data_IF_726991423602
#
_entry.id   IF_726991423602
#
_cell.length_a   1.000
_cell.length_b   1.000
_cell.length_c   1.000
_cell.angle_alpha   90.00
_cell.angle_beta   90.00
_cell.angle_gamma   90.00
#
_symmetry.space_group_name_H-M   'P 1'
#
loop_
_entity.id
_entity.type
_entity.pdbx_description
1 polymer ?
2 water ?
#
# COMPACT_ATOMS: atom_id res chain seq x y z
N UNK A 1 19.83 2.13 -7.83
CA UNK A 1 19.49 1.99 -6.40
C UNK A 1 18.39 3.01 -6.10
N UNK A 2 17.22 2.51 -5.61
CA UNK A 2 16.18 3.39 -5.10
C UNK A 2 16.76 4.08 -3.86
N UNK A 3 16.28 5.31 -3.63
CA UNK A 3 16.71 6.10 -2.49
C UNK A 3 16.11 5.56 -1.19
N UNK A 4 16.88 5.64 -0.07
CA UNK A 4 16.30 5.41 1.24
C UNK A 4 15.30 6.52 1.53
N UNK A 5 14.13 6.12 2.03
CA UNK A 5 13.05 7.06 2.30
C UNK A 5 12.98 7.36 3.79
N UNK A 6 12.64 8.62 4.08
CA UNK A 6 12.52 9.11 5.43
C UNK A 6 11.32 10.06 5.53
N UNK A 7 10.98 10.45 6.77
CA UNK A 7 9.91 11.40 7.06
C UNK A 7 10.50 12.63 7.76
N UNK A 8 10.08 13.81 7.30
CA UNK A 8 10.30 15.07 8.00
C UNK A 8 9.01 15.90 7.92
N UNK A 9 8.39 16.15 9.08
CA UNK A 9 7.04 16.70 9.13
C UNK A 9 6.09 15.94 8.22
N UNK A 10 5.44 16.64 7.28
CA UNK A 10 4.39 16.05 6.44
C UNK A 10 4.96 15.52 5.14
N UNK A 11 6.30 15.43 5.04
CA UNK A 11 6.98 15.02 3.81
C UNK A 11 7.70 13.68 3.98
N UNK A 12 7.56 12.84 2.95
CA UNK A 12 8.48 11.74 2.71
C UNK A 12 9.61 12.25 1.79
N UNK A 13 10.86 12.06 2.24
CA UNK A 13 12.05 12.58 1.60
C UNK A 13 12.86 11.48 0.91
N UNK A 14 13.41 11.83 -0.26
CA UNK A 14 14.50 11.07 -0.88
C UNK A 14 15.61 12.07 -1.21
N UNK A 15 16.84 11.76 -0.78
CA UNK A 15 17.99 12.61 -1.09
C UNK A 15 17.68 14.07 -0.75
N UNK A 16 17.00 14.26 0.39
CA UNK A 16 16.89 15.57 1.01
C UNK A 16 15.73 16.41 0.47
N UNK A 17 14.90 15.85 -0.43
CA UNK A 17 13.81 16.56 -1.06
C UNK A 17 12.54 15.69 -1.03
N UNK A 18 11.32 16.29 -1.01
CA UNK A 18 10.07 15.53 -1.08
C UNK A 18 10.05 14.73 -2.39
N UNK A 19 9.65 13.45 -2.25
CA UNK A 19 9.57 12.54 -3.38
C UNK A 19 8.34 11.66 -3.22
N UNK A 20 7.82 11.15 -4.35
CA UNK A 20 6.65 10.30 -4.29
C UNK A 20 6.69 9.33 -5.46
N UNK A 21 5.99 8.20 -5.27
CA UNK A 21 6.11 7.01 -6.08
C UNK A 21 4.71 6.43 -6.29
N UNK A 22 4.47 5.89 -7.48
CA UNK A 22 3.16 5.43 -7.90
C UNK A 22 3.27 4.01 -8.46
N UNK A 23 2.29 3.18 -8.14
CA UNK A 23 2.29 1.78 -8.59
C UNK A 23 0.95 1.10 -8.31
N UNK A 24 0.99 -0.25 -8.31
CA UNK A 24 -0.20 -1.05 -8.15
C UNK A 24 -0.11 -1.84 -6.85
N UNK A 25 -1.30 -2.05 -6.23
CA UNK A 25 -1.52 -3.07 -5.24
C UNK A 25 -1.95 -4.36 -5.92
N UNK A 26 -1.30 -5.45 -5.56
CA UNK A 26 -1.88 -6.75 -5.78
C UNK A 26 -3.15 -6.87 -4.93
N UNK A 27 -4.02 -7.79 -5.36
CA UNK A 27 -5.19 -8.24 -4.60
C UNK A 27 -4.74 -9.09 -3.41
N UNK A 28 -5.69 -9.42 -2.51
CA UNK A 28 -5.49 -10.37 -1.44
C UNK A 28 -4.57 -11.52 -1.88
N UNK A 29 -3.53 -11.82 -1.08
CA UNK A 29 -2.67 -12.98 -1.32
C UNK A 29 -3.36 -14.32 -1.05
N UNK A 30 -4.53 -14.30 -0.37
CA UNK A 30 -5.07 -15.47 0.27
C UNK A 30 -5.22 -16.65 -0.68
N UNK A 31 -4.94 -17.86 -0.17
CA UNK A 31 -5.12 -19.06 -0.97
C UNK A 31 -6.58 -19.18 -1.39
N UNK A 32 -6.78 -19.52 -2.68
CA UNK A 32 -8.07 -19.68 -3.35
C UNK A 32 -8.84 -18.38 -3.59
N UNK A 33 -8.22 -17.20 -3.41
CA UNK A 33 -8.90 -15.93 -3.64
C UNK A 33 -8.57 -15.35 -5.01
N UNK A 34 -7.87 -16.11 -5.87
CA UNK A 34 -7.73 -15.75 -7.28
C UNK A 34 -6.50 -14.92 -7.56
N UNK A 35 -6.38 -13.76 -6.87
CA UNK A 35 -5.28 -12.81 -7.06
C UNK A 35 -3.88 -13.38 -6.81
N UNK A 36 -3.80 -14.48 -6.04
CA UNK A 36 -2.54 -15.12 -5.71
C UNK A 36 -1.70 -15.45 -6.96
N UNK A 37 -2.34 -15.75 -8.11
CA UNK A 37 -1.60 -16.10 -9.31
C UNK A 37 -0.68 -14.97 -9.80
N UNK A 38 -0.99 -13.71 -9.47
CA UNK A 38 -0.20 -12.58 -9.96
C UNK A 38 0.98 -12.25 -9.05
N UNK A 39 1.17 -12.99 -7.95
CA UNK A 39 2.28 -12.77 -7.04
C UNK A 39 3.56 -13.44 -7.56
N UNK A 40 4.18 -12.87 -8.59
CA UNK A 40 5.33 -13.49 -9.23
C UNK A 40 6.22 -12.43 -9.86
N UNK A 41 7.45 -12.85 -10.22
CA UNK A 41 8.50 -11.97 -10.74
C UNK A 41 8.12 -11.37 -12.09
N UNK A 42 7.39 -12.14 -12.90
CA UNK A 42 7.08 -11.70 -14.25
C UNK A 42 6.12 -10.51 -14.21
N UNK A 43 5.11 -10.58 -13.33
CA UNK A 43 4.18 -9.47 -13.15
C UNK A 43 4.91 -8.20 -12.68
N UNK A 44 5.80 -8.34 -11.69
CA UNK A 44 6.55 -7.22 -11.12
C UNK A 44 7.42 -6.56 -12.20
N UNK A 45 8.13 -7.35 -12.99
CA UNK A 45 9.00 -6.79 -14.02
C UNK A 45 8.18 -6.15 -15.15
N UNK A 46 7.01 -6.73 -15.48
CA UNK A 46 6.09 -6.15 -16.45
C UNK A 46 5.52 -4.80 -16.00
N UNK A 47 5.04 -4.71 -14.74
CA UNK A 47 4.61 -3.44 -14.17
C UNK A 47 5.69 -2.37 -14.35
N UNK A 48 6.97 -2.74 -14.13
CA UNK A 48 8.03 -1.77 -14.31
C UNK A 48 8.19 -1.40 -15.80
N UNK A 49 8.33 -2.42 -16.65
CA UNK A 49 8.75 -2.22 -18.04
C UNK A 49 7.61 -1.63 -18.87
N UNK A 50 6.34 -2.00 -18.59
CA UNK A 50 5.21 -1.59 -19.42
C UNK A 50 4.41 -0.44 -18.81
N UNK A 51 4.32 -0.39 -17.47
CA UNK A 51 3.52 0.62 -16.78
C UNK A 51 4.39 1.74 -16.21
N UNK A 52 5.72 1.52 -16.18
CA UNK A 52 6.68 2.40 -15.52
C UNK A 52 6.35 2.54 -14.02
N UNK A 53 5.86 1.48 -13.38
CA UNK A 53 5.59 1.53 -11.94
C UNK A 53 6.89 1.60 -11.17
N UNK A 54 6.85 2.36 -10.07
CA UNK A 54 7.98 2.51 -9.15
C UNK A 54 7.71 1.83 -7.82
N UNK A 55 6.57 1.14 -7.71
CA UNK A 55 6.07 0.64 -6.43
C UNK A 55 5.12 -0.53 -6.70
N UNK A 56 5.20 -1.56 -5.83
CA UNK A 56 4.19 -2.62 -5.81
C UNK A 56 3.84 -2.92 -4.35
N UNK A 57 2.58 -3.31 -4.11
CA UNK A 57 2.09 -3.65 -2.80
C UNK A 57 1.64 -5.12 -2.79
N UNK A 58 2.21 -5.85 -1.82
CA UNK A 58 1.87 -7.22 -1.51
C UNK A 58 0.86 -7.23 -0.35
N UNK A 59 -0.39 -7.52 -0.68
CA UNK A 59 -1.53 -7.45 0.24
C UNK A 59 -1.76 -8.79 0.91
N UNK A 60 -1.08 -9.01 2.05
CA UNK A 60 -1.08 -10.34 2.66
C UNK A 60 -2.27 -10.47 3.60
N UNK A 61 -3.26 -11.29 3.24
CA UNK A 61 -4.39 -11.55 4.12
C UNK A 61 -3.93 -12.20 5.43
N UNK A 62 -4.74 -11.98 6.48
CA UNK A 62 -4.36 -12.29 7.85
C UNK A 62 -5.46 -13.18 8.46
N UNK A 63 -6.56 -12.58 8.96
CA UNK A 63 -7.62 -13.32 9.64
C UNK A 63 -8.73 -13.72 8.67
N UNK A 64 -8.73 -13.16 7.44
CA UNK A 64 -9.66 -13.59 6.41
C UNK A 64 -9.32 -15.01 5.97
N UNK A 65 -10.36 -15.73 5.52
CA UNK A 65 -10.24 -17.12 5.09
C UNK A 65 -9.12 -17.24 4.04
N UNK A 66 -8.28 -18.27 4.23
CA UNK A 66 -7.14 -18.51 3.37
C UNK A 66 -5.93 -17.62 3.63
N UNK A 67 -5.95 -16.84 4.71
CA UNK A 67 -4.92 -15.89 5.03
C UNK A 67 -3.74 -16.47 5.81
N UNK A 68 -2.80 -15.58 6.15
CA UNK A 68 -1.54 -15.95 6.74
C UNK A 68 -1.68 -16.73 8.04
N UNK A 69 -2.65 -16.35 8.88
CA UNK A 69 -2.75 -16.94 10.22
C UNK A 69 -3.03 -18.44 10.10
N UNK A 70 -3.81 -18.84 9.08
CA UNK A 70 -4.19 -20.24 8.92
C UNK A 70 -3.44 -20.91 7.75
N UNK A 71 -2.81 -20.11 6.88
CA UNK A 71 -2.05 -20.66 5.77
C UNK A 71 -0.78 -19.84 5.52
N UNK A 72 0.37 -20.28 6.07
CA UNK A 72 1.64 -19.56 5.94
C UNK A 72 2.17 -19.45 4.53
N UNK A 73 1.64 -20.23 3.58
CA UNK A 73 2.09 -20.13 2.21
C UNK A 73 1.88 -18.72 1.65
N UNK A 74 0.93 -17.97 2.26
CA UNK A 74 0.75 -16.55 1.94
C UNK A 74 2.10 -15.83 1.95
N UNK A 75 2.94 -16.14 2.94
CA UNK A 75 4.21 -15.43 3.10
C UNK A 75 5.20 -15.78 1.98
N UNK A 76 5.13 -17.00 1.42
CA UNK A 76 5.95 -17.36 0.28
C UNK A 76 5.61 -16.47 -0.93
N UNK A 77 4.31 -16.13 -1.07
CA UNK A 77 3.87 -15.31 -2.18
C UNK A 77 4.39 -13.90 -1.98
N UNK A 78 4.30 -13.39 -0.74
CA UNK A 78 4.89 -12.09 -0.40
C UNK A 78 6.38 -12.05 -0.78
N UNK A 79 7.14 -13.06 -0.33
CA UNK A 79 8.58 -13.17 -0.56
C UNK A 79 8.93 -13.10 -2.04
N UNK A 80 8.13 -13.77 -2.88
CA UNK A 80 8.36 -13.74 -4.32
C UNK A 80 8.30 -12.31 -4.86
N UNK A 81 7.31 -11.56 -4.39
CA UNK A 81 7.09 -10.20 -4.85
C UNK A 81 8.19 -9.27 -4.33
N UNK A 82 8.58 -9.43 -3.06
CA UNK A 82 9.63 -8.63 -2.45
C UNK A 82 10.97 -8.81 -3.17
N UNK A 83 11.36 -10.08 -3.36
CA UNK A 83 12.56 -10.41 -4.12
C UNK A 83 12.49 -9.74 -5.52
N UNK A 84 11.33 -9.84 -6.21
CA UNK A 84 11.24 -9.30 -7.57
C UNK A 84 11.29 -7.77 -7.58
N UNK A 85 10.68 -7.11 -6.58
CA UNK A 85 10.78 -5.66 -6.48
C UNK A 85 12.24 -5.21 -6.33
N UNK A 86 12.99 -5.88 -5.44
CA UNK A 86 14.39 -5.53 -5.23
C UNK A 86 15.19 -5.73 -6.53
N UNK A 87 14.96 -6.85 -7.22
CA UNK A 87 15.67 -7.14 -8.45
C UNK A 87 15.36 -6.11 -9.56
N UNK A 88 14.16 -5.52 -9.52
CA UNK A 88 13.69 -4.55 -10.51
C UNK A 88 13.81 -3.12 -10.02
N UNK A 89 14.44 -2.92 -8.86
CA UNK A 89 14.69 -1.60 -8.30
C UNK A 89 13.37 -0.83 -8.15
N UNK A 90 12.37 -1.51 -7.59
CA UNK A 90 11.06 -0.95 -7.26
C UNK A 90 10.89 -0.97 -5.73
N UNK A 91 10.14 0.00 -5.20
CA UNK A 91 9.73 -0.08 -3.82
C UNK A 91 8.70 -1.20 -3.68
N UNK A 92 8.65 -1.81 -2.49
CA UNK A 92 7.65 -2.82 -2.21
C UNK A 92 7.05 -2.58 -0.84
N UNK A 93 5.73 -2.63 -0.77
CA UNK A 93 4.99 -2.46 0.48
C UNK A 93 4.59 -3.86 0.94
N UNK A 94 5.08 -4.24 2.11
CA UNK A 94 4.70 -5.48 2.76
C UNK A 94 3.53 -5.13 3.67
N UNK A 95 2.33 -5.57 3.27
CA UNK A 95 1.07 -5.16 3.88
C UNK A 95 0.43 -6.31 4.66
N UNK A 96 0.27 -6.08 5.97
CA UNK A 96 -0.49 -6.92 6.88
C UNK A 96 -1.96 -6.58 6.70
N UNK A 97 -2.58 -7.29 5.75
CA UNK A 97 -3.85 -6.88 5.18
C UNK A 97 -4.99 -7.34 6.06
N UNK A 98 -5.05 -6.72 7.24
CA UNK A 98 -5.98 -7.05 8.31
C UNK A 98 -6.96 -5.90 8.59
N UNK A 99 -8.15 -6.27 9.11
CA UNK A 99 -9.11 -5.34 9.67
C UNK A 99 -9.14 -5.39 11.19
N UNK A 100 -8.30 -6.25 11.79
CA UNK A 100 -8.41 -6.57 13.21
C UNK A 100 -7.04 -6.87 13.82
N UNK A 101 -5.99 -6.19 13.33
CA UNK A 101 -4.61 -6.58 13.60
C UNK A 101 -4.26 -6.47 15.09
N UNK A 102 -4.99 -5.64 15.83
CA UNK A 102 -4.76 -5.47 17.28
C UNK A 102 -5.03 -6.77 18.04
N UNK A 103 -5.78 -7.71 17.44
CA UNK A 103 -6.05 -8.99 18.04
C UNK A 103 -4.87 -9.95 17.83
N UNK A 104 -3.95 -9.61 16.92
CA UNK A 104 -2.91 -10.51 16.44
C UNK A 104 -1.53 -9.85 16.52
N UNK A 105 -1.30 -9.15 17.64
CA UNK A 105 -0.07 -8.42 17.89
C UNK A 105 1.15 -9.34 17.87
N UNK A 106 1.12 -10.48 18.58
CA UNK A 106 2.32 -11.31 18.63
C UNK A 106 2.62 -11.90 17.25
N UNK A 107 1.57 -12.22 16.47
CA UNK A 107 1.78 -12.78 15.14
C UNK A 107 2.39 -11.72 14.22
N UNK A 108 1.92 -10.47 14.37
CA UNK A 108 2.40 -9.36 13.58
C UNK A 108 3.86 -9.05 13.87
N UNK A 109 4.19 -9.05 15.17
CA UNK A 109 5.56 -8.83 15.61
C UNK A 109 6.45 -9.91 14.98
N UNK A 110 6.07 -11.19 15.13
CA UNK A 110 6.94 -12.27 14.66
C UNK A 110 7.15 -12.15 13.15
N UNK A 111 6.08 -11.81 12.42
CA UNK A 111 6.15 -11.67 10.99
C UNK A 111 7.03 -10.48 10.57
N UNK A 112 6.83 -9.30 11.17
CA UNK A 112 7.62 -8.13 10.76
C UNK A 112 9.08 -8.25 11.20
N UNK A 113 9.33 -8.99 12.28
CA UNK A 113 10.69 -9.25 12.69
C UNK A 113 11.39 -10.09 11.63
N UNK A 114 10.76 -11.18 11.16
CA UNK A 114 11.34 -11.96 10.08
C UNK A 114 11.57 -11.11 8.84
N UNK A 115 10.61 -10.25 8.48
CA UNK A 115 10.72 -9.48 7.25
C UNK A 115 11.89 -8.49 7.38
N UNK A 116 11.98 -7.84 8.54
CA UNK A 116 13.04 -6.88 8.83
C UNK A 116 14.43 -7.55 8.83
N UNK A 117 14.57 -8.73 9.45
CA UNK A 117 15.85 -9.43 9.48
C UNK A 117 16.29 -9.75 8.06
N UNK A 118 15.34 -10.27 7.26
CA UNK A 118 15.70 -10.70 5.93
C UNK A 118 15.91 -9.53 4.97
N UNK A 119 15.09 -8.49 5.08
CA UNK A 119 15.01 -7.50 4.01
C UNK A 119 15.38 -6.09 4.44
N UNK A 120 15.63 -5.85 5.74
CA UNK A 120 15.79 -4.52 6.28
C UNK A 120 16.96 -3.69 5.71
N UNK A 121 18.00 -4.33 5.17
CA UNK A 121 19.16 -3.62 4.61
C UNK A 121 18.85 -2.98 3.26
N UNK A 122 17.75 -3.36 2.62
CA UNK A 122 17.35 -2.85 1.32
C UNK A 122 16.55 -1.54 1.47
N UNK A 123 16.76 -0.60 0.56
CA UNK A 123 16.05 0.68 0.53
C UNK A 123 14.59 0.47 0.08
N UNK A 124 14.34 -0.67 -0.58
CA UNK A 124 13.11 -0.92 -1.31
C UNK A 124 11.91 -1.14 -0.38
N UNK A 125 12.15 -1.55 0.87
CA UNK A 125 11.09 -2.10 1.71
C UNK A 125 10.31 -0.99 2.42
N UNK A 126 8.99 -1.18 2.49
CA UNK A 126 8.08 -0.30 3.22
C UNK A 126 7.15 -1.23 3.99
N UNK A 127 7.12 -1.10 5.33
CA UNK A 127 6.27 -1.95 6.14
C UNK A 127 4.92 -1.27 6.37
N UNK A 128 3.81 -1.99 6.10
CA UNK A 128 2.46 -1.51 6.33
C UNK A 128 1.77 -2.49 7.30
N UNK A 129 1.59 -2.07 8.56
CA UNK A 129 1.44 -2.98 9.67
C UNK A 129 -0.04 -3.23 9.99
N UNK A 130 -0.96 -2.44 9.42
CA UNK A 130 -2.38 -2.53 9.75
C UNK A 130 -3.20 -1.84 8.65
N UNK A 131 -3.52 -2.64 7.61
CA UNK A 131 -4.23 -2.19 6.42
C UNK A 131 -5.35 -1.19 6.74
N UNK A 132 -6.44 -1.66 7.37
CA UNK A 132 -7.68 -0.92 7.49
C UNK A 132 -8.35 -1.30 8.80
N UNK A 133 -7.96 -0.61 9.90
CA UNK A 133 -8.75 -0.64 11.11
C UNK A 133 -10.18 -0.23 10.80
N UNK A 134 -11.10 -0.73 11.61
CA UNK A 134 -12.53 -0.45 11.46
C UNK A 134 -12.87 0.78 12.30
N UNK A 135 -14.09 0.84 12.86
CA UNK A 135 -14.49 1.99 13.65
C UNK A 135 -14.05 1.79 15.10
N UNK A 136 -12.73 1.91 15.32
CA UNK A 136 -12.07 1.64 16.59
C UNK A 136 -11.24 2.85 16.98
N UNK A 137 -10.86 2.95 18.25
CA UNK A 137 -10.11 4.07 18.79
C UNK A 137 -8.69 4.09 18.24
N UNK A 138 -8.26 5.25 17.71
CA UNK A 138 -6.84 5.46 17.45
C UNK A 138 -6.03 5.28 18.74
N UNK A 139 -6.31 6.10 19.77
CA UNK A 139 -5.47 6.12 20.96
C UNK A 139 -5.50 4.80 21.72
N UNK A 140 -6.65 4.13 21.78
CA UNK A 140 -6.80 3.03 22.71
C UNK A 140 -6.66 1.66 22.04
N UNK A 141 -6.77 1.59 20.70
CA UNK A 141 -6.77 0.33 19.99
C UNK A 141 -5.61 0.26 18.99
N UNK A 142 -5.55 1.21 18.04
CA UNK A 142 -4.54 1.16 16.99
C UNK A 142 -3.15 1.55 17.51
N UNK A 143 -3.03 2.68 18.23
CA UNK A 143 -1.71 3.21 18.58
C UNK A 143 -0.93 2.24 19.50
N UNK A 144 -1.52 1.63 20.54
CA UNK A 144 -0.78 0.62 21.33
C UNK A 144 -0.22 -0.51 20.47
N UNK A 145 -1.04 -1.01 19.52
CA UNK A 145 -0.58 -2.04 18.62
C UNK A 145 0.59 -1.53 17.77
N UNK A 146 0.44 -0.33 17.21
CA UNK A 146 1.48 0.24 16.37
C UNK A 146 2.81 0.41 17.12
N UNK A 147 2.74 0.99 18.33
CA UNK A 147 3.90 1.20 19.18
C UNK A 147 4.68 -0.10 19.34
N UNK A 148 3.97 -1.19 19.66
CA UNK A 148 4.62 -2.48 19.90
C UNK A 148 5.28 -3.01 18.62
N UNK A 149 4.56 -2.96 17.49
CA UNK A 149 5.07 -3.51 16.24
C UNK A 149 6.24 -2.65 15.73
N UNK A 150 6.12 -1.30 15.86
CA UNK A 150 7.19 -0.41 15.42
C UNK A 150 8.47 -0.65 16.24
N UNK A 151 8.36 -0.80 17.58
CA UNK A 151 9.48 -1.12 18.47
C UNK A 151 10.22 -2.35 17.96
N UNK A 152 9.46 -3.38 17.56
CA UNK A 152 10.05 -4.64 17.12
C UNK A 152 10.76 -4.49 15.76
N UNK A 153 10.17 -3.73 14.82
CA UNK A 153 10.82 -3.50 13.54
C UNK A 153 12.07 -2.64 13.71
N UNK A 154 11.96 -1.56 14.52
CA UNK A 154 13.02 -0.55 14.61
C UNK A 154 14.28 -1.09 15.30
N UNK A 155 14.10 -2.08 16.17
CA UNK A 155 15.23 -2.74 16.80
C UNK A 155 16.11 -3.45 15.76
N UNK A 156 15.54 -3.77 14.58
CA UNK A 156 16.24 -4.51 13.53
C UNK A 156 16.54 -3.60 12.32
N UNK A 157 15.52 -2.83 11.91
CA UNK A 157 15.61 -1.94 10.75
C UNK A 157 15.29 -0.56 11.26
N UNK A 158 16.35 0.24 11.53
CA UNK A 158 16.18 1.54 12.17
C UNK A 158 15.64 2.62 11.24
N UNK A 159 15.54 2.33 9.93
CA UNK A 159 15.39 3.38 8.93
C UNK A 159 14.10 3.27 8.10
N UNK A 160 13.79 2.10 7.54
CA UNK A 160 12.83 2.02 6.44
C UNK A 160 11.42 2.39 6.89
N UNK A 161 10.62 2.95 5.98
CA UNK A 161 9.32 3.54 6.33
C UNK A 161 8.41 2.50 6.95
N UNK A 162 7.64 2.92 7.96
CA UNK A 162 6.53 2.15 8.48
C UNK A 162 5.27 3.01 8.36
N UNK A 163 4.26 2.43 7.71
CA UNK A 163 2.99 3.09 7.45
C UNK A 163 1.93 2.47 8.35
N UNK A 164 1.22 3.30 9.08
CA UNK A 164 0.26 2.90 10.10
C UNK A 164 -1.16 3.28 9.68
N UNK A 165 -2.03 2.25 9.68
CA UNK A 165 -3.43 2.39 9.35
C UNK A 165 -4.18 3.22 10.39
N UNK A 166 -5.30 3.83 9.94
CA UNK A 166 -6.03 4.81 10.72
C UNK A 166 -7.48 4.37 10.79
N UNK A 167 -8.27 4.98 11.71
CA UNK A 167 -9.65 4.55 11.93
C UNK A 167 -10.54 4.73 10.70
N UNK A 168 -11.65 3.96 10.67
CA UNK A 168 -12.70 4.05 9.67
C UNK A 168 -12.11 3.76 8.30
N UNK A 169 -11.57 2.55 8.15
CA UNK A 169 -10.99 2.05 6.91
C UNK A 169 -9.89 3.00 6.44
N UNK A 170 -9.06 3.45 7.39
CA UNK A 170 -7.93 4.30 7.10
C UNK A 170 -8.37 5.62 6.45
N UNK A 171 -9.39 6.25 7.05
CA UNK A 171 -9.88 7.59 6.67
C UNK A 171 -9.46 8.66 7.70
N UNK A 172 -9.43 8.29 8.99
CA UNK A 172 -9.34 9.26 10.07
C UNK A 172 -7.89 9.67 10.34
N UNK A 173 -7.19 10.13 9.28
CA UNK A 173 -5.81 10.58 9.43
C UNK A 173 -5.73 11.84 10.30
N UNK A 174 -6.79 12.68 10.29
CA UNK A 174 -6.87 13.86 11.15
C UNK A 174 -6.83 13.46 12.64
N UNK A 175 -7.49 12.35 13.01
CA UNK A 175 -7.52 11.89 14.39
C UNK A 175 -6.13 11.39 14.84
N UNK A 176 -5.47 10.64 13.96
CA UNK A 176 -4.10 10.17 14.21
C UNK A 176 -3.14 11.34 14.40
N UNK A 177 -3.32 12.40 13.60
CA UNK A 177 -2.46 13.57 13.63
C UNK A 177 -2.52 14.30 14.98
N UNK A 178 -3.64 14.17 15.71
CA UNK A 178 -3.75 14.74 17.05
C UNK A 178 -3.08 13.89 18.13
N UNK A 179 -2.67 12.66 17.80
CA UNK A 179 -1.97 11.82 18.78
C UNK A 179 -0.91 10.99 18.05
N UNK A 180 0.11 11.62 17.43
CA UNK A 180 1.02 10.88 16.56
C UNK A 180 1.92 9.94 17.36
N UNK A 181 2.42 8.94 16.64
CA UNK A 181 3.41 8.01 17.15
C UNK A 181 4.74 8.74 17.29
N UNK A 182 5.31 8.69 18.51
CA UNK A 182 6.58 9.35 18.79
C UNK A 182 7.64 8.32 19.27
N UNK A 183 8.91 8.77 19.26
CA UNK A 183 10.03 8.03 19.78
C UNK A 183 10.72 7.17 18.72
N UNK A 184 10.23 7.23 17.47
CA UNK A 184 10.80 6.48 16.36
C UNK A 184 10.71 7.32 15.08
N UNK A 185 11.76 7.27 14.25
CA UNK A 185 11.78 8.05 13.03
C UNK A 185 10.99 7.32 11.93
N UNK A 186 10.57 8.10 10.93
CA UNK A 186 10.19 7.59 9.62
C UNK A 186 8.93 6.76 9.73
N UNK A 187 7.96 7.30 10.49
CA UNK A 187 6.59 6.79 10.58
C UNK A 187 5.66 7.69 9.79
N UNK A 188 4.84 7.07 8.91
CA UNK A 188 3.79 7.76 8.17
C UNK A 188 2.45 7.04 8.40
N UNK A 189 1.37 7.62 7.84
CA UNK A 189 0.01 7.22 8.17
C UNK A 189 -0.79 6.93 6.90
N UNK A 190 -1.65 5.91 6.97
CA UNK A 190 -2.38 5.44 5.81
C UNK A 190 -3.62 6.31 5.54
N UNK A 191 -3.82 6.63 4.26
CA UNK A 191 -5.07 7.16 3.74
C UNK A 191 -5.54 6.26 2.60
N UNK A 192 -6.78 5.79 2.67
CA UNK A 192 -7.44 5.04 1.60
C UNK A 192 -8.69 5.77 1.12
N UNK A 193 -8.84 5.86 -0.22
CA UNK A 193 -10.02 6.44 -0.84
C UNK A 193 -10.42 5.64 -2.09
N UNK A 194 -11.71 5.70 -2.38
CA UNK A 194 -12.34 5.22 -3.60
C UNK A 194 -13.14 6.37 -4.22
N UNK A 195 -12.72 6.83 -5.42
CA UNK A 195 -13.21 8.09 -5.96
C UNK A 195 -14.70 8.09 -6.32
N UNK A 196 -15.35 6.90 -6.36
CA UNK A 196 -16.79 6.83 -6.61
C UNK A 196 -17.58 7.21 -5.37
N UNK A 197 -16.90 7.19 -4.21
CA UNK A 197 -17.54 7.38 -2.93
C UNK A 197 -16.96 8.56 -2.14
N UNK A 198 -15.63 8.77 -2.24
CA UNK A 198 -14.94 9.74 -1.39
C UNK A 198 -14.39 10.89 -2.24
N UNK A 199 -14.48 12.11 -1.71
CA UNK A 199 -14.14 13.31 -2.45
C UNK A 199 -13.55 14.34 -1.48
N UNK A 200 -14.11 15.54 -1.54
CA UNK A 200 -13.53 16.67 -0.85
C UNK A 200 -13.63 16.51 0.67
N UNK A 201 -14.67 15.87 1.20
CA UNK A 201 -14.74 15.71 2.64
C UNK A 201 -13.49 14.98 3.17
N UNK A 202 -13.12 13.89 2.49
CA UNK A 202 -11.98 13.08 2.88
C UNK A 202 -10.68 13.84 2.57
N UNK A 203 -10.66 14.61 1.47
CA UNK A 203 -9.48 15.41 1.16
C UNK A 203 -9.24 16.44 2.28
N UNK A 204 -10.32 16.93 2.91
CA UNK A 204 -10.19 17.96 3.93
C UNK A 204 -9.57 17.37 5.19
N UNK A 205 -9.96 16.14 5.56
CA UNK A 205 -9.37 15.45 6.71
C UNK A 205 -7.88 15.20 6.45
N UNK A 206 -7.55 14.78 5.22
CA UNK A 206 -6.16 14.62 4.78
C UNK A 206 -5.38 15.93 4.92
N UNK A 207 -5.98 17.07 4.48
CA UNK A 207 -5.30 18.35 4.51
C UNK A 207 -5.05 18.75 5.97
N UNK A 208 -6.08 18.55 6.81
CA UNK A 208 -5.94 18.77 8.24
C UNK A 208 -4.75 18.00 8.82
N UNK A 209 -4.62 16.71 8.47
CA UNK A 209 -3.54 15.87 8.96
C UNK A 209 -2.17 16.41 8.52
N UNK A 210 -2.06 16.74 7.23
CA UNK A 210 -0.86 17.37 6.67
C UNK A 210 -0.50 18.67 7.41
N UNK A 211 -1.51 19.54 7.66
CA UNK A 211 -1.28 20.82 8.32
C UNK A 211 -0.85 20.60 9.76
N UNK A 212 -1.22 19.44 10.34
CA UNK A 212 -0.84 19.10 11.71
C UNK A 212 0.52 18.38 11.74
N UNK A 213 1.11 18.13 10.58
CA UNK A 213 2.53 17.77 10.51
C UNK A 213 2.81 16.27 10.50
N UNK A 214 1.84 15.45 10.05
CA UNK A 214 2.12 14.04 9.78
C UNK A 214 2.11 13.80 8.27
N UNK A 215 2.89 12.80 7.85
CA UNK A 215 3.00 12.40 6.46
C UNK A 215 2.00 11.28 6.18
N UNK A 216 1.42 11.35 4.98
CA UNK A 216 0.43 10.40 4.48
C UNK A 216 1.00 9.57 3.32
N UNK A 217 0.52 8.32 3.24
CA UNK A 217 0.80 7.42 2.16
C UNK A 217 -0.51 6.71 1.79
N UNK A 218 -0.87 6.78 0.50
CA UNK A 218 -2.08 6.16 0.03
C UNK A 218 -1.70 4.76 -0.43
N UNK A 219 -1.70 3.82 0.53
CA UNK A 219 -1.28 2.44 0.25
C UNK A 219 -2.37 1.72 -0.53
N UNK A 220 -3.60 2.30 -0.58
CA UNK A 220 -4.63 1.72 -1.41
C UNK A 220 -5.61 2.81 -1.84
N UNK A 221 -5.98 2.80 -3.12
CA UNK A 221 -7.05 3.66 -3.64
C UNK A 221 -7.68 3.00 -4.87
N UNK A 222 -8.97 3.30 -5.05
CA UNK A 222 -9.69 2.85 -6.23
C UNK A 222 -10.32 4.03 -6.97
N UNK A 223 -10.55 3.83 -8.27
CA UNK A 223 -11.22 4.85 -9.09
C UNK A 223 -12.74 4.66 -9.05
N UNK A 224 -13.17 3.55 -8.43
CA UNK A 224 -14.56 3.12 -8.45
C UNK A 224 -15.15 3.33 -7.05
N UNK A 225 -16.29 2.69 -6.76
CA UNK A 225 -16.96 2.89 -5.47
C UNK A 225 -16.23 2.14 -4.35
N UNK A 226 -16.56 2.50 -3.09
CA UNK A 226 -15.82 2.05 -1.93
C UNK A 226 -15.93 0.54 -1.72
N UNK A 227 -16.96 -0.10 -2.32
CA UNK A 227 -17.12 -1.55 -2.19
C UNK A 227 -16.32 -2.30 -3.25
N UNK A 228 -15.48 -1.60 -4.02
CA UNK A 228 -14.57 -2.25 -4.96
C UNK A 228 -15.20 -2.47 -6.33
N UNK A 229 -16.43 -1.94 -6.52
CA UNK A 229 -17.19 -2.19 -7.74
C UNK A 229 -17.72 -0.87 -8.33
N UNK A 230 -18.39 -0.92 -9.49
CA UNK A 230 -19.03 0.25 -10.08
C UNK A 230 -18.20 0.94 -11.15
N UNK A 231 -18.78 1.98 -11.71
CA UNK A 231 -18.18 2.72 -12.81
C UNK A 231 -16.91 3.42 -12.34
N UNK A 232 -16.01 3.68 -13.30
CA UNK A 232 -14.85 4.53 -13.05
C UNK A 232 -15.33 5.99 -12.92
N UNK A 233 -14.91 6.64 -11.83
CA UNK A 233 -15.24 8.04 -11.58
C UNK A 233 -14.05 8.91 -12.00
N UNK A 234 -14.00 9.28 -13.29
CA UNK A 234 -12.84 9.94 -13.86
C UNK A 234 -12.53 11.29 -13.22
N UNK A 235 -13.56 12.13 -13.12
CA UNK A 235 -13.36 13.49 -12.68
C UNK A 235 -12.84 13.51 -11.24
N UNK A 236 -13.51 12.76 -10.35
CA UNK A 236 -13.08 12.71 -8.95
C UNK A 236 -11.69 12.05 -8.82
N UNK A 237 -11.34 11.08 -9.66
CA UNK A 237 -10.01 10.45 -9.63
C UNK A 237 -8.95 11.51 -9.94
N UNK A 238 -9.22 12.34 -10.97
CA UNK A 238 -8.25 13.36 -11.36
C UNK A 238 -8.04 14.35 -10.23
N UNK A 239 -9.09 14.61 -9.43
CA UNK A 239 -9.03 15.53 -8.32
C UNK A 239 -8.11 14.99 -7.24
N UNK A 240 -8.24 13.69 -6.96
CA UNK A 240 -7.43 12.98 -5.98
C UNK A 240 -5.96 12.93 -6.46
N UNK A 241 -5.77 12.65 -7.74
CA UNK A 241 -4.44 12.63 -8.31
C UNK A 241 -3.73 13.97 -8.11
N UNK A 242 -4.39 15.09 -8.47
CA UNK A 242 -3.81 16.41 -8.27
C UNK A 242 -3.45 16.65 -6.79
N UNK A 243 -4.36 16.29 -5.89
CA UNK A 243 -4.10 16.43 -4.46
C UNK A 243 -2.81 15.70 -4.06
N UNK A 244 -2.66 14.46 -4.55
CA UNK A 244 -1.55 13.61 -4.20
C UNK A 244 -0.26 14.16 -4.82
N UNK A 245 -0.35 14.69 -6.05
CA UNK A 245 0.85 15.22 -6.72
C UNK A 245 1.32 16.51 -6.01
N UNK A 246 0.38 17.39 -5.66
CA UNK A 246 0.67 18.62 -4.92
C UNK A 246 1.39 18.32 -3.60
N UNK A 247 0.95 17.26 -2.88
CA UNK A 247 1.42 17.01 -1.52
C UNK A 247 2.46 15.90 -1.46
N UNK A 248 2.92 15.42 -2.63
CA UNK A 248 3.98 14.43 -2.73
C UNK A 248 3.58 13.14 -2.01
N UNK A 249 2.37 12.66 -2.31
CA UNK A 249 1.84 11.48 -1.64
C UNK A 249 1.95 10.27 -2.57
N UNK A 250 2.63 9.22 -2.07
CA UNK A 250 2.79 7.97 -2.81
C UNK A 250 1.47 7.19 -2.81
N UNK A 251 1.27 6.36 -3.84
CA UNK A 251 -0.05 5.77 -4.09
C UNK A 251 0.06 4.40 -4.79
N UNK A 252 -0.81 3.46 -4.37
CA UNK A 252 -0.94 2.14 -4.96
C UNK A 252 -2.41 1.90 -5.27
N UNK A 253 -2.74 1.67 -6.54
CA UNK A 253 -4.10 1.44 -6.98
C UNK A 253 -4.54 -0.02 -6.70
N UNK A 254 -5.80 -0.17 -6.27
CA UNK A 254 -6.44 -1.45 -6.06
C UNK A 254 -7.33 -1.77 -7.26
N UNK A 255 -7.14 -2.92 -7.94
CA UNK A 255 -6.15 -3.95 -7.66
C UNK A 255 -5.73 -4.64 -8.96
N UNK A 256 -4.47 -5.14 -8.96
CA UNK A 256 -3.95 -5.93 -10.07
C UNK A 256 -4.51 -7.33 -9.94
N UNK A 257 -5.64 -7.56 -10.64
CA UNK A 257 -6.50 -8.72 -10.49
C UNK A 257 -7.50 -8.78 -11.64
N UNK A 258 -8.18 -9.94 -11.83
CA UNK A 258 -9.03 -10.22 -12.97
C UNK A 258 -10.44 -10.66 -12.53
N UNK A 259 -10.76 -10.47 -11.27
CA UNK A 259 -12.13 -10.70 -10.79
C UNK A 259 -13.06 -9.73 -11.51
N UNK A 260 -14.32 -10.16 -11.70
CA UNK A 260 -15.31 -9.28 -12.29
C UNK A 260 -15.85 -8.32 -11.22
N UNK A 261 -15.14 -7.18 -11.09
CA UNK A 261 -15.54 -6.05 -10.25
C UNK A 261 -14.78 -4.84 -10.78
N UNK A 262 -15.39 -3.67 -10.57
CA UNK A 262 -14.88 -2.43 -11.12
C UNK A 262 -13.42 -2.18 -10.76
N UNK A 263 -13.00 -2.59 -9.56
CA UNK A 263 -11.66 -2.26 -9.11
C UNK A 263 -10.60 -3.10 -9.81
N UNK A 264 -10.94 -4.27 -10.36
CA UNK A 264 -9.98 -5.07 -11.09
C UNK A 264 -9.34 -4.29 -12.25
N UNK A 265 -8.01 -4.31 -12.36
CA UNK A 265 -7.31 -3.66 -13.47
C UNK A 265 -7.39 -4.49 -14.76
N UNK A 266 -7.67 -5.82 -14.66
CA UNK A 266 -7.53 -6.75 -15.77
C UNK A 266 -8.85 -7.43 -16.10
N UNK A 267 -9.03 -7.77 -17.39
CA UNK A 267 -10.15 -8.60 -17.81
C UNK A 267 -9.94 -10.02 -17.28
N UNK A 268 -11.02 -10.83 -17.07
CA UNK A 268 -10.86 -12.23 -16.65
C UNK A 268 -9.95 -13.01 -17.60
N UNK A 269 -8.99 -13.74 -17.04
CA UNK A 269 -8.11 -14.57 -17.85
C UNK A 269 -6.84 -13.87 -18.28
N UNK A 270 -6.69 -12.58 -17.94
CA UNK A 270 -5.46 -11.88 -18.22
C UNK A 270 -4.31 -12.70 -17.63
N UNK A 271 -3.22 -12.87 -18.39
CA UNK A 271 -2.19 -13.84 -18.04
C UNK A 271 -1.61 -13.59 -16.65
N UNK A 272 -1.38 -14.69 -15.92
CA UNK A 272 -0.73 -14.61 -14.61
C UNK A 272 0.71 -14.09 -14.72
N UNK A 273 1.31 -14.08 -15.91
CA UNK A 273 2.71 -13.72 -16.04
C UNK A 273 2.91 -12.40 -16.78
N UNK A 274 1.86 -11.59 -16.89
CA UNK A 274 1.98 -10.25 -17.45
C UNK A 274 1.84 -10.23 -18.96
N UNK A 275 2.37 -9.15 -19.55
CA UNK A 275 2.42 -8.96 -20.98
C UNK A 275 1.11 -8.44 -21.56
N UNK A 276 0.21 -7.91 -20.70
CA UNK A 276 -1.16 -7.58 -21.09
C UNK A 276 -1.17 -6.44 -22.12
N UNK A 277 -1.78 -6.70 -23.28
CA UNK A 277 -2.08 -5.62 -24.23
C UNK A 277 -3.17 -4.71 -23.65
N UNK A 278 -3.24 -3.47 -24.16
CA UNK A 278 -4.17 -2.50 -23.60
C UNK A 278 -5.61 -2.99 -23.58
N UNK A 279 -6.05 -3.80 -24.57
CA UNK A 279 -7.43 -4.24 -24.65
C UNK A 279 -7.78 -5.29 -23.60
N UNK A 280 -6.77 -5.68 -22.80
CA UNK A 280 -7.01 -6.62 -21.70
C UNK A 280 -6.96 -5.89 -20.35
N UNK A 281 -6.92 -4.54 -20.34
CA UNK A 281 -7.17 -3.76 -19.14
C UNK A 281 -8.63 -3.31 -19.12
N UNK A 282 -9.16 -3.17 -17.91
CA UNK A 282 -10.48 -2.65 -17.67
C UNK A 282 -10.40 -1.11 -17.71
N UNK A 283 -11.54 -0.40 -17.57
CA UNK A 283 -11.47 1.05 -17.52
C UNK A 283 -10.60 1.44 -16.32
N UNK A 284 -10.75 0.76 -15.18
CA UNK A 284 -9.97 1.09 -14.00
C UNK A 284 -8.47 0.88 -14.26
N UNK A 285 -8.12 -0.25 -14.91
CA UNK A 285 -6.74 -0.61 -15.16
C UNK A 285 -6.06 0.39 -16.08
N UNK A 286 -6.77 0.78 -17.15
CA UNK A 286 -6.22 1.72 -18.13
C UNK A 286 -5.97 3.09 -17.49
N UNK A 287 -6.91 3.56 -16.65
CA UNK A 287 -6.72 4.79 -15.92
C UNK A 287 -5.55 4.67 -14.93
N UNK A 288 -5.46 3.52 -14.23
CA UNK A 288 -4.34 3.29 -13.31
C UNK A 288 -3.01 3.33 -14.06
N UNK A 289 -2.92 2.63 -15.18
CA UNK A 289 -1.67 2.65 -15.92
C UNK A 289 -1.31 4.09 -16.35
N UNK A 290 -2.31 4.89 -16.71
CA UNK A 290 -2.08 6.25 -17.20
C UNK A 290 -1.53 7.13 -16.08
N UNK A 291 -2.13 7.01 -14.90
CA UNK A 291 -1.67 7.74 -13.74
C UNK A 291 -0.27 7.32 -13.34
N UNK A 292 -0.03 6.00 -13.28
CA UNK A 292 1.25 5.50 -12.81
C UNK A 292 2.36 5.92 -13.77
N UNK A 293 2.13 5.71 -15.06
CA UNK A 293 3.20 5.96 -16.03
C UNK A 293 3.49 7.45 -16.15
N UNK A 294 2.50 8.31 -15.86
CA UNK A 294 2.64 9.77 -15.93
C UNK A 294 3.07 10.40 -14.61
N UNK A 295 3.28 9.60 -13.55
CA UNK A 295 3.67 10.12 -12.24
C UNK A 295 5.01 10.87 -12.32
N UNK A 296 5.17 12.03 -11.62
CA UNK A 296 6.43 12.79 -11.64
C UNK A 296 7.70 11.99 -11.37
N UNK A 297 8.76 12.37 -12.10
CA UNK A 297 10.08 11.74 -12.16
C UNK A 297 10.86 11.87 -10.85
N UNK A 298 11.03 13.12 -10.35
CA UNK A 298 11.91 13.45 -9.24
C UNK A 298 13.35 12.97 -9.50
#
# INVERSE_FOLDING_TARGET
MVAPLSVQGNKILANGQPASFSGMSLFWSNTEWGGEKYYNAQVVSWLKSDWNAKLVRAAMGVEDEGGYLTDPANKDRVTQVVDAAIANDMYVIIDWHSHNAHQYQSQAIAFFQEMARKYGANNHVIYEIYNEPLQVSWSNTIKPYAQAVIAAIRAIDPDNLIIVGTPTWSQDVDVAANDPITGYQNIAYTLHFYAGTHGQYLRDKAQTALNRGIALFVTEWGSVNANGDGAVANSETNAWVSFMKTNHISNANWALNDKVEGASALVPGASANGGWVNSQLTASGALAKSIISGWPSYLEHHHHHH
#
